data_IF_004570298027
#
_entry.id   IF_004570298027
#
_cell.length_a   1.000
_cell.length_b   1.000
_cell.length_c   1.000
_cell.angle_alpha   90.00
_cell.angle_beta   90.00
_cell.angle_gamma   90.00
#
_symmetry.space_group_name_H-M   'P 1'
#
loop_
_entity.id
_entity.type
_entity.pdbx_description
1 polymer ?
#
# COMPACT_ATOMS: atom_id res chain seq x y z
N UNK A 1 18.22 42.86 0.26
CA UNK A 1 19.05 41.57 -0.51
C UNK A 1 19.01 40.02 -0.41
N UNK A 2 18.20 39.01 -1.05
CA UNK A 2 18.03 37.80 -1.03
C UNK A 2 19.55 37.67 -1.33
N UNK A 3 20.33 37.01 -0.75
CA UNK A 3 21.64 36.62 -0.98
C UNK A 3 21.64 34.89 -1.16
N UNK A 4 21.45 34.97 -2.66
CA UNK A 4 21.56 33.68 -3.33
C UNK A 4 22.81 33.00 -3.30
N UNK A 5 23.37 31.98 -3.48
CA UNK A 5 24.71 31.18 -2.99
C UNK A 5 24.18 30.12 -4.50
N UNK A 6 25.51 30.58 -5.68
CA UNK A 6 25.74 29.33 -6.51
C UNK A 6 26.40 28.26 -5.77
N UNK A 7 25.82 26.92 -6.42
CA UNK A 7 26.82 25.71 -6.00
C UNK A 7 26.91 24.76 -6.73
N UNK A 8 27.85 24.76 -7.36
CA UNK A 8 28.34 23.53 -8.34
C UNK A 8 29.40 21.89 -7.61
N UNK A 9 28.47 21.08 -7.97
CA UNK A 9 28.66 20.16 -7.47
C UNK A 9 28.53 18.69 -9.12
N UNK A 10 29.82 17.67 -8.99
CA UNK A 10 29.49 16.44 -9.76
C UNK A 10 29.11 15.77 -9.26
N UNK A 11 28.07 15.12 -9.82
CA UNK A 11 26.77 13.90 -9.52
C UNK A 11 28.08 12.57 -9.90
N UNK A 12 28.35 11.10 -8.95
CA UNK A 12 29.03 10.41 -8.83
C UNK A 12 28.39 9.04 -10.39
N UNK A 13 29.10 9.22 -11.00
CA UNK A 13 28.49 7.87 -12.35
C UNK A 13 27.33 6.94 -11.79
N UNK A 14 27.82 6.36 -11.02
CA UNK A 14 26.57 5.68 -10.67
C UNK A 14 25.43 6.20 -9.92
N UNK A 15 24.96 7.58 -9.89
CA UNK A 15 24.07 8.30 -9.16
C UNK A 15 23.33 8.89 -10.86
N UNK A 16 23.81 8.87 -11.23
CA UNK A 16 23.43 9.53 -12.71
C UNK A 16 22.08 9.52 -12.98
N UNK A 17 21.80 8.25 -13.48
CA UNK A 17 20.38 7.52 -14.10
C UNK A 17 19.95 8.08 -13.07
N UNK A 18 19.62 7.20 -11.70
CA UNK A 18 18.71 7.71 -10.42
C UNK A 18 18.67 8.62 -10.46
N UNK A 19 19.60 9.34 -10.31
CA UNK A 19 18.67 10.92 -10.39
C UNK A 19 18.18 11.80 -11.07
N UNK A 20 18.23 11.59 -12.45
CA UNK A 20 17.58 11.62 -13.70
C UNK A 20 16.40 11.40 -13.83
N UNK A 21 16.50 10.13 -13.10
CA UNK A 21 14.76 9.52 -13.12
C UNK A 21 14.23 9.97 -12.18
N UNK A 22 14.83 10.03 -10.99
CA UNK A 22 13.48 10.38 -9.70
C UNK A 22 13.57 12.64 -9.90
N UNK A 23 14.63 12.89 -10.32
CA UNK A 23 13.53 14.45 -11.04
C UNK A 23 12.45 14.12 -12.08
N UNK A 24 12.81 13.00 -13.35
CA UNK A 24 11.55 13.07 -14.04
C UNK A 24 10.91 12.69 -13.42
N UNK A 25 10.53 11.63 -12.66
CA UNK A 25 9.33 11.19 -11.67
C UNK A 25 8.60 12.43 -11.08
N UNK A 26 9.54 13.45 -10.56
CA UNK A 26 8.83 14.16 -9.79
C UNK A 26 8.08 15.42 -10.58
N UNK A 27 7.99 15.52 -11.83
CA UNK A 27 7.57 16.64 -12.55
C UNK A 27 7.83 18.04 -12.52
N UNK A 28 9.25 17.68 -11.54
CA UNK A 28 9.56 19.47 -11.12
C UNK A 28 11.14 19.61 -11.98
N UNK A 29 11.75 20.95 -11.72
CA UNK A 29 12.79 20.79 -12.50
C UNK A 29 13.74 20.62 -11.70
N UNK A 30 15.25 20.07 -12.01
CA UNK A 30 16.59 19.90 -11.14
C UNK A 30 16.58 21.33 -10.36
N UNK A 31 16.40 22.47 -9.82
CA UNK A 31 16.70 23.10 -8.80
C UNK A 31 15.83 23.19 -7.91
N UNK A 32 14.68 23.05 -8.34
CA UNK A 32 13.22 23.05 -7.29
C UNK A 32 13.76 21.48 -6.79
N UNK A 33 13.72 20.28 -7.71
CA UNK A 33 14.01 19.33 -6.74
C UNK A 33 14.92 19.13 -5.76
N UNK A 34 15.98 19.81 -6.29
CA UNK A 34 17.18 19.72 -5.45
C UNK A 34 16.97 20.69 -3.78
N UNK A 35 16.43 21.77 -3.86
CA UNK A 35 16.43 22.49 -2.68
C UNK A 35 15.01 21.95 -2.17
N UNK A 36 14.14 21.24 -2.59
CA UNK A 36 13.13 20.20 -2.05
C UNK A 36 14.25 19.59 -1.02
N UNK A 37 15.28 18.38 -1.84
CA UNK A 37 15.88 17.83 -0.89
C UNK A 37 16.82 18.42 0.16
N UNK A 38 17.16 19.53 -0.27
CA UNK A 38 18.17 20.34 1.03
C UNK A 38 17.43 20.77 1.84
N UNK A 39 15.84 21.71 1.90
CA UNK A 39 14.98 21.87 2.95
C UNK A 39 14.49 20.29 3.78
N UNK A 40 14.35 19.37 2.79
CA UNK A 40 13.91 17.88 3.90
C UNK A 40 15.15 17.72 4.94
N UNK A 41 16.77 17.69 4.62
CA UNK A 41 18.01 17.31 4.76
C UNK A 41 18.01 18.19 6.25
N UNK A 42 17.43 19.39 6.15
CA UNK A 42 17.73 20.34 7.37
C UNK A 42 16.76 20.16 8.18
N UNK A 43 15.34 19.63 8.00
CA UNK A 43 14.17 19.97 8.47
C UNK A 43 13.88 21.45 8.45
N UNK A 44 13.67 21.97 7.56
CA UNK A 44 12.97 23.51 7.29
C UNK A 44 12.02 22.81 5.97
N UNK A 45 10.54 22.43 6.50
CA UNK A 45 9.81 22.24 5.31
C UNK A 45 9.66 23.62 4.52
N UNK A 46 8.92 23.81 3.34
CA UNK A 46 8.56 24.66 2.61
C UNK A 46 8.09 26.25 3.40
N UNK A 47 8.22 27.29 2.96
CA UNK A 47 8.13 28.72 4.07
C UNK A 47 6.64 28.43 3.68
N UNK A 48 5.83 28.07 2.43
CA UNK A 48 4.13 28.31 1.84
C UNK A 48 3.72 27.30 2.63
N UNK A 49 2.79 27.82 3.27
CA UNK A 49 1.69 26.74 3.90
C UNK A 49 0.70 25.72 3.36
N UNK A 50 0.28 26.60 2.49
CA UNK A 50 -0.40 25.56 1.17
C UNK A 50 0.79 24.68 0.54
N UNK A 51 1.47 25.05 -0.37
CA UNK A 51 2.41 23.62 -0.47
C UNK A 51 3.02 22.67 0.59
N UNK A 52 3.01 23.05 1.88
CA UNK A 52 3.34 22.02 2.96
C UNK A 52 1.73 21.22 3.46
N UNK A 53 0.61 21.92 3.32
CA UNK A 53 -1.02 21.46 3.24
C UNK A 53 -1.10 20.55 2.30
N UNK A 54 -0.52 20.32 0.82
CA UNK A 54 -0.56 19.72 -0.06
C UNK A 54 0.13 18.11 0.25
N UNK A 55 1.33 18.75 0.38
CA UNK A 55 2.27 17.76 0.47
C UNK A 55 1.88 16.52 2.15
N UNK A 56 1.48 17.34 2.56
CA UNK A 56 0.57 16.62 4.02
C UNK A 56 -0.73 15.66 3.62
N UNK A 57 -1.61 16.33 2.82
CA UNK A 57 -3.10 15.26 1.80
C UNK A 57 -2.34 14.20 1.30
N UNK A 58 -1.48 14.60 0.36
CA UNK A 58 -0.78 13.98 -0.59
C UNK A 58 -0.43 12.13 0.25
N UNK A 59 0.52 12.84 1.37
CA UNK A 59 0.83 11.37 2.55
C UNK A 59 0.05 10.33 3.29
N UNK A 60 -1.23 11.57 3.31
CA UNK A 60 -2.25 11.04 4.08
C UNK A 60 -3.16 9.88 3.12
N UNK A 61 -3.26 10.86 2.03
CA UNK A 61 -3.43 9.97 1.12
C UNK A 61 -3.38 8.44 0.56
N UNK A 62 -1.73 8.69 0.47
CA UNK A 62 -1.17 7.22 0.21
C UNK A 62 -1.28 6.81 1.53
N UNK A 63 -1.16 7.17 2.50
CA UNK A 63 -1.60 6.25 4.15
C UNK A 63 -2.80 5.41 3.75
N UNK A 64 -3.52 6.12 4.01
CA UNK A 64 -5.19 5.64 3.75
C UNK A 64 -5.37 5.31 2.75
N UNK A 65 -4.67 5.06 1.54
CA UNK A 65 -5.01 4.46 0.69
C UNK A 65 -4.22 2.62 1.33
N UNK A 66 -2.81 3.12 1.67
CA UNK A 66 -2.07 1.71 1.93
C UNK A 66 -3.02 1.06 3.81
N UNK A 67 -4.10 2.04 4.31
CA UNK A 67 -4.70 1.38 4.82
C UNK A 67 -5.92 1.05 4.47
N UNK A 68 -6.81 1.49 3.80
CA UNK A 68 -7.91 1.16 2.89
C UNK A 68 -7.94 -0.33 2.03
N UNK A 69 -6.96 -0.26 1.34
CA UNK A 69 -6.04 -1.43 0.05
C UNK A 69 -5.50 -2.48 0.92
N UNK A 70 -5.37 -3.83 1.22
CA UNK A 70 -4.54 -4.33 2.11
C UNK A 70 -3.56 -4.43 1.21
N UNK A 71 -2.08 -4.50 1.45
CA UNK A 71 -0.86 -4.49 0.77
C UNK A 71 -0.59 -3.75 -0.31
N UNK A 72 0.44 -2.95 -0.37
CA UNK A 72 0.69 -1.96 -2.03
C UNK A 72 0.98 -2.72 -2.96
N UNK A 73 0.54 -2.98 -3.88
CA UNK A 73 0.74 -3.37 -5.29
C UNK A 73 -0.41 -4.58 -6.09
N UNK A 74 -1.30 -5.14 -5.15
CA UNK A 74 -2.21 -5.72 -5.32
C UNK A 74 -3.83 -5.48 -5.53
N UNK A 75 -4.33 -5.57 -6.82
CA UNK A 75 -5.52 -5.18 -7.30
C UNK A 75 -6.53 -5.60 -6.41
N UNK A 76 -7.47 -4.87 -5.77
CA UNK A 76 -8.74 -4.85 -5.38
C UNK A 76 -9.31 -6.24 -6.15
N UNK A 77 -9.42 -6.90 -5.68
CA UNK A 77 -10.59 -8.36 -6.46
C UNK A 77 -12.08 -7.89 -5.89
N UNK A 78 -13.00 -7.72 -6.61
CA UNK A 78 -14.27 -7.15 -5.77
C UNK A 78 -14.79 -8.96 -5.02
N UNK A 79 -15.42 -8.73 -4.36
CA UNK A 79 -16.08 -10.09 -3.20
C UNK A 79 -16.02 -11.08 -4.10
N UNK A 80 -15.63 -12.05 -4.21
CA UNK A 80 -15.66 -13.43 -4.55
C UNK A 80 -15.87 -14.77 -3.55
N UNK A 81 -16.95 -15.24 -3.41
CA UNK A 81 -16.99 -16.15 -2.63
C UNK A 81 -16.50 -17.36 -2.47
N UNK A 82 -16.27 -17.85 -4.02
CA UNK A 82 -15.67 -18.96 -4.64
C UNK A 82 -14.15 -19.33 -4.16
N UNK A 83 -13.66 -17.98 -5.09
CA UNK A 83 -12.36 -17.56 -4.40
C UNK A 83 -11.97 -17.41 -2.83
N UNK A 84 -12.96 -17.07 -2.50
CA UNK A 84 -12.70 -16.54 -0.56
C UNK A 84 -12.73 -17.98 -0.09
N UNK A 85 -13.93 -19.20 -0.13
CA UNK A 85 -13.53 -20.35 -0.19
C UNK A 85 -12.56 -21.40 -0.18
N UNK A 86 -12.06 -20.62 -1.55
CA UNK A 86 -10.51 -21.78 -2.23
C UNK A 86 -9.68 -21.96 -1.11
N UNK A 87 -9.18 -20.04 -1.17
CA UNK A 87 -8.39 -19.71 -0.32
C UNK A 87 -7.91 -20.50 1.34
N UNK A 88 -9.61 -20.19 1.97
CA UNK A 88 -9.52 -20.46 3.49
C UNK A 88 -9.62 -22.05 3.15
N UNK A 89 -10.21 -22.94 2.05
CA UNK A 89 -9.51 -24.18 1.95
C UNK A 89 -8.32 -24.80 1.99
N UNK A 90 -7.68 -24.14 1.22
CA UNK A 90 -5.98 -24.32 0.54
C UNK A 90 -5.81 -24.10 2.11
N UNK A 91 -5.18 -22.52 2.92
CA UNK A 91 -4.54 -22.77 3.95
C UNK A 91 -5.09 -23.44 5.00
N UNK A 92 -5.89 -24.33 4.86
CA UNK A 92 -6.71 -24.99 6.08
C UNK A 92 -5.88 -26.51 5.48
N UNK A 93 -5.79 -27.00 4.63
CA UNK A 93 -5.56 -28.06 4.11
C UNK A 93 -3.56 -27.68 4.32
N UNK A 94 -2.97 -26.68 4.18
CA UNK A 94 -1.53 -26.28 4.78
C UNK A 94 -1.28 -26.72 6.05
N UNK A 95 -2.44 -26.82 7.17
CA UNK A 95 -2.28 -27.01 8.15
C UNK A 95 -2.43 -25.66 9.00
N UNK A 96 -3.17 -24.58 8.40
CA UNK A 96 -3.23 -23.02 9.04
C UNK A 96 -4.56 -23.03 9.04
N UNK A 97 -5.98 -23.46 10.03
CA UNK A 97 -6.70 -23.47 10.70
C UNK A 97 -6.95 -22.25 11.72
N UNK A 98 -6.18 -21.40 11.50
CA UNK A 98 -6.27 -20.17 12.22
C UNK A 98 -6.87 -18.48 11.30
N UNK A 99 -7.83 -17.99 11.99
CA UNK A 99 -8.86 -17.13 10.78
C UNK A 99 -7.95 -15.47 10.98
N UNK A 100 -6.89 -15.46 11.88
CA UNK A 100 -6.13 -14.32 11.70
C UNK A 100 -4.96 -14.61 9.97
N UNK A 101 -4.69 -16.14 10.01
CA UNK A 101 -3.46 -16.16 9.16
C UNK A 101 -4.47 -16.27 7.36
N UNK A 102 -5.78 -16.77 7.63
CA UNK A 102 -6.47 -16.92 6.67
C UNK A 102 -7.03 -15.25 5.80
N UNK A 103 -7.64 -14.38 7.19
CA UNK A 103 -7.62 -12.92 6.66
C UNK A 103 -6.12 -12.95 6.29
N UNK A 104 -5.15 -13.00 6.45
CA UNK A 104 -3.88 -12.53 5.64
C UNK A 104 -3.78 -13.30 4.18
N UNK A 105 -4.30 -14.28 3.89
CA UNK A 105 -3.85 -14.76 2.41
C UNK A 105 -4.88 -14.80 1.53
N UNK A 106 -6.40 -14.01 2.33
CA UNK A 106 -7.11 -13.28 1.33
C UNK A 106 -6.92 -12.15 1.12
N UNK A 107 -6.57 -11.50 1.54
CA UNK A 107 -5.88 -10.21 1.23
C UNK A 107 -4.26 -10.30 0.68
N UNK A 108 -3.63 -11.08 0.79
CA UNK A 108 -2.50 -11.20 0.11
C UNK A 108 -3.09 -11.31 -1.59
N UNK A 109 -4.28 -12.32 -1.41
CA UNK A 109 -5.27 -12.35 -2.87
C UNK A 109 -5.46 -11.52 -3.56
N UNK A 110 -5.70 -10.38 -2.79
CA UNK A 110 -6.08 -9.53 -3.13
C UNK A 110 -7.88 -8.87 -3.33
N UNK A 111 -8.52 -10.49 -2.66
CA UNK A 111 -9.97 -10.42 -2.39
C UNK A 111 -10.44 -9.56 -0.97
N UNK A 112 -11.45 -8.42 -1.57
CA UNK A 112 -12.38 -7.55 -0.84
C UNK A 112 -13.33 -8.27 -0.40
N UNK A 113 -13.96 -8.06 1.25
CA UNK A 113 -14.68 -8.15 1.64
C UNK A 113 -16.17 -7.84 0.76
N UNK A 114 -17.22 -7.95 1.16
CA UNK A 114 -18.80 -7.55 0.21
C UNK A 114 -18.79 -6.10 0.59
N UNK A 115 -18.41 -5.60 1.51
CA UNK A 115 -18.02 -3.86 2.15
C UNK A 115 -16.76 -3.71 1.69
N UNK A 116 -16.03 -3.92 0.83
CA UNK A 116 -14.67 -3.57 0.32
C UNK A 116 -13.59 -3.06 1.46
N UNK A 117 -13.79 -3.53 2.32
CA UNK A 117 -12.61 -3.62 3.73
C UNK A 117 -11.87 -4.83 3.26
N UNK A 118 -10.97 -4.77 3.96
CA UNK A 118 -9.87 -5.55 3.97
C UNK A 118 -10.51 -6.72 4.92
N UNK A 119 -9.78 -7.75 4.90
CA UNK A 119 -10.27 -9.22 5.56
C UNK A 119 -9.64 -8.68 7.27
N UNK A 120 -9.82 -9.14 8.09
CA UNK A 120 -9.29 -9.76 9.99
C UNK A 120 -9.78 -11.20 10.51
N UNK A 121 -9.66 -11.38 11.09
CA UNK A 121 -9.73 -12.92 11.96
C UNK A 121 -11.63 -12.61 12.34
N UNK A 122 -11.70 -11.36 12.69
CA UNK A 122 -13.37 -11.26 12.94
C UNK A 122 -14.43 -11.69 11.75
N UNK A 123 -13.93 -10.87 11.23
CA UNK A 123 -14.94 -10.69 9.71
C UNK A 123 -14.78 -11.77 9.21
N UNK A 124 -13.48 -12.33 9.31
CA UNK A 124 -13.69 -14.21 7.95
C UNK A 124 -14.23 -15.00 9.45
N UNK A 125 -14.25 -14.77 10.91
CA UNK A 125 -14.59 -15.75 11.78
C UNK A 125 -16.55 -15.72 11.36
N UNK A 126 -16.79 -14.13 11.27
CA UNK A 126 -18.38 -13.89 10.94
C UNK A 126 -18.76 -14.34 9.76
N UNK A 127 -17.97 -14.39 9.01
CA UNK A 127 -18.20 -14.65 7.68
C UNK A 127 -18.53 -16.49 7.71
N UNK A 128 -17.68 -17.35 8.02
CA UNK A 128 -17.65 -18.41 7.58
C UNK A 128 -18.84 -19.12 8.36
N UNK A 129 -18.90 -18.43 9.73
CA UNK A 129 -20.56 -18.85 10.02
C UNK A 129 -22.09 -18.02 9.73
N UNK A 130 -21.68 -17.82 8.37
CA UNK A 130 -22.82 -17.04 7.90
C UNK A 130 -23.40 -17.79 6.28
N UNK A 131 -24.48 -18.39 6.78
CA UNK A 131 -25.00 -19.16 5.59
C UNK A 131 -23.93 -20.14 5.74
N UNK A 132 -24.01 -20.95 4.26
CA UNK A 132 -23.31 -22.28 4.00
C UNK A 132 -22.03 -22.29 4.01
N UNK A 133 -21.08 -21.04 4.20
CA UNK A 133 -19.74 -21.08 3.94
C UNK A 133 -18.92 -21.93 4.45
N UNK A 134 -19.38 -22.25 5.65
CA UNK A 134 -18.52 -23.61 6.56
C UNK A 134 -18.73 -24.63 5.72
N UNK A 135 -19.95 -24.97 5.35
CA UNK A 135 -20.14 -26.52 4.79
C UNK A 135 -19.32 -26.40 2.76
N UNK A 136 -19.28 -25.54 2.05
CA UNK A 136 -18.51 -25.17 1.48
C UNK A 136 -16.95 -25.34 1.17
N UNK A 137 -16.62 -24.91 2.94
CA UNK A 137 -15.03 -25.43 3.06
C UNK A 137 -14.71 -26.64 3.12
N UNK A 138 -15.61 -26.98 4.18
CA UNK A 138 -15.38 -28.61 4.61
C UNK A 138 -15.89 -29.43 3.25
N UNK A 139 -16.68 -29.27 2.10
CA UNK A 139 -16.74 -29.98 1.15
C UNK A 139 -15.99 -30.23 0.24
N UNK A 140 -14.80 -28.94 0.07
CA UNK A 140 -13.40 -28.68 -0.64
C UNK A 140 -12.78 -29.52 0.24
N UNK A 141 -12.72 -29.75 1.60
CA UNK A 141 -11.52 -29.94 2.59
C UNK A 141 -11.75 -31.56 2.70
N UNK A 142 -13.11 -32.44 1.82
CA UNK A 142 -13.14 -33.57 1.86
C UNK A 142 -13.15 -33.97 0.67
N UNK A 143 -12.82 -33.58 -0.21
CA UNK A 143 -12.14 -33.79 -2.03
C UNK A 143 -10.64 -33.97 -1.78
#
# INVERSE_FOLDING_TARGET
MSKSLSVTFRLPAELVESFTAAVSDSGSDKTAWLIGAVRHKINQPDSNVDNRMLALVKRLETAAAALGGGKQGIPPHPYNQAAVVAVAAQTIREGFDNGRIIAERLNEAGYQTKAGKAWDKDIYSAWKRQGDNNQKIATILAS
#
